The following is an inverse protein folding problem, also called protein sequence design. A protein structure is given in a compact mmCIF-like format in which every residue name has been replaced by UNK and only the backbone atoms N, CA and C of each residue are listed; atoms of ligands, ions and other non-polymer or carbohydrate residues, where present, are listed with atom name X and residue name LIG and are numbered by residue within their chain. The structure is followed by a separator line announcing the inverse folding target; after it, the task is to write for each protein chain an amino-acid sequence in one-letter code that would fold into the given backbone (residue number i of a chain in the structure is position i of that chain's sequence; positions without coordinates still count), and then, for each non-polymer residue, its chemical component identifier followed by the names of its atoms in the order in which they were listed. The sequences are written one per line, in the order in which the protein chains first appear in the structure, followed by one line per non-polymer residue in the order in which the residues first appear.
data_IF_469709429655
#
_entry.id   IF_469709429655
#
_cell.length_a   1.000
_cell.length_b   1.000
_cell.length_c   1.000
_cell.angle_alpha   90.00
_cell.angle_beta   90.00
_cell.angle_gamma   90.00
#
_symmetry.space_group_name_H-M   'P 1'
#
loop_
_entity.id
_entity.type
_entity.pdbx_description
1 polymer ?
#
# COMPACT_ATOMS: atom_id res chain seq x y z
N UNK A 1 5.31 3.39 -24.54
CA UNK A 1 5.24 3.47 -23.42
C UNK A 1 5.30 1.75 -23.56
N UNK A 2 6.57 1.38 -22.40
CA UNK A 2 6.57 0.11 -22.02
C UNK A 2 5.56 -0.94 -21.76
N UNK A 3 5.71 -2.08 -21.72
CA UNK A 3 4.35 -3.01 -21.57
C UNK A 3 4.60 -3.16 -20.07
N UNK A 4 5.53 -3.15 -19.08
CA UNK A 4 6.02 -3.11 -18.23
C UNK A 4 4.84 -2.35 -17.24
N UNK A 5 5.31 -0.39 -18.03
CA UNK A 5 4.42 0.70 -17.77
C UNK A 5 2.93 0.57 -17.45
N UNK A 6 2.53 -0.58 -18.15
CA UNK A 6 0.95 -0.36 -18.58
C UNK A 6 0.39 -1.81 -17.19
N UNK A 7 1.69 -2.24 -17.44
CA UNK A 7 1.32 -3.60 -15.83
C UNK A 7 1.12 -2.89 -15.02
N UNK A 8 2.27 -2.01 -14.40
CA UNK A 8 2.41 -1.32 -13.10
C UNK A 8 0.66 -0.12 -12.73
N UNK A 9 0.42 -0.17 -13.93
CA UNK A 9 -0.40 0.63 -13.90
C UNK A 9 -2.08 -0.13 -13.50
N UNK A 10 -2.10 -0.98 -13.63
CA UNK A 10 -2.87 -2.24 -13.80
C UNK A 10 -3.03 -2.79 -12.31
N UNK A 11 -1.76 -3.12 -11.93
CA UNK A 11 -1.31 -3.21 -10.48
C UNK A 11 -1.67 -2.05 -9.20
N UNK A 12 -1.52 -1.01 -10.09
CA UNK A 12 -1.97 0.26 -9.39
C UNK A 12 -3.35 0.71 -8.89
N UNK A 13 -4.10 0.11 -10.21
CA UNK A 13 -5.57 0.25 -10.46
C UNK A 13 -6.20 -0.62 -9.27
N UNK A 14 -5.69 -1.77 -8.96
CA UNK A 14 -6.29 -2.66 -7.93
C UNK A 14 -5.77 -2.99 -6.63
N UNK A 15 -4.50 -2.52 -6.78
CA UNK A 15 -3.96 -2.11 -5.18
C UNK A 15 -4.74 -1.05 -4.73
N UNK A 16 -5.33 0.32 -4.88
CA UNK A 16 -5.97 1.13 -4.39
C UNK A 16 -7.22 0.75 -4.13
N UNK A 17 -7.89 0.07 -4.98
CA UNK A 17 -8.71 -0.57 -4.31
C UNK A 17 -8.95 -1.22 -3.61
N UNK A 18 -8.15 -1.96 -3.63
CA UNK A 18 -8.37 -2.79 -2.15
C UNK A 18 -7.92 -1.63 -0.97
N UNK A 19 -6.90 -1.23 -0.87
CA UNK A 19 -6.34 -0.16 -0.09
C UNK A 19 -7.87 0.60 0.00
N UNK A 20 -8.27 1.46 -1.03
CA UNK A 20 -9.48 2.19 -0.45
C UNK A 20 -10.62 1.62 -0.05
N UNK A 21 -10.91 0.46 -0.09
CA UNK A 21 -12.45 -0.65 0.29
C UNK A 21 -11.74 -0.98 1.88
N UNK A 22 -10.66 -0.82 1.92
CA UNK A 22 -9.96 -1.79 3.63
C UNK A 22 -10.03 0.09 4.51
N UNK A 23 -9.75 0.93 3.97
CA UNK A 23 -9.80 2.25 4.88
C UNK A 23 -11.56 2.65 4.58
N UNK A 24 -12.21 2.62 4.21
CA UNK A 24 -13.47 3.03 4.24
C UNK A 24 -13.89 2.24 5.27
N UNK A 25 -13.66 0.59 5.38
CA UNK A 25 -14.37 -0.45 6.61
C UNK A 25 -13.54 -0.07 7.85
N UNK A 26 -12.57 0.45 7.96
CA UNK A 26 -11.92 0.11 9.12
C UNK A 26 -12.31 0.38 10.02
N UNK A 27 -12.71 1.39 10.23
CA UNK A 27 -13.06 2.26 11.44
C UNK A 27 -14.48 1.64 11.75
N UNK A 28 -15.49 1.57 10.73
CA UNK A 28 -16.71 0.79 11.03
C UNK A 28 -16.70 -0.69 11.38
N UNK A 29 -15.57 -1.16 10.79
CA UNK A 29 -15.39 -2.53 11.20
C UNK A 29 -15.25 -2.78 12.77
N UNK A 30 -14.00 -1.77 13.15
CA UNK A 30 -13.64 -1.32 14.72
C UNK A 30 -15.02 -1.66 15.77
N UNK A 31 -15.91 -0.32 15.18
CA UNK A 31 -16.83 0.06 16.10
C UNK A 31 -18.32 -1.64 16.36
N UNK A 32 -18.48 -1.99 14.93
CA UNK A 32 -19.82 -2.80 14.39
C UNK A 32 -19.23 -4.03 14.57
N UNK A 33 -18.08 -4.66 14.50
CA UNK A 33 -18.33 -6.26 14.96
C UNK A 33 -16.85 -6.46 16.11
N UNK A 34 -16.38 -5.44 16.80
CA UNK A 34 -15.63 -5.14 17.97
C UNK A 34 -16.27 -4.17 19.05
N UNK A 35 -17.00 -3.71 18.98
CA UNK A 35 -17.49 -2.80 20.05
C UNK A 35 -16.72 -1.69 20.31
N UNK A 36 -15.61 -1.47 19.98
CA UNK A 36 -15.09 0.16 20.02
C UNK A 36 -16.06 1.18 19.86
N UNK A 37 -15.52 2.08 20.96
CA UNK A 37 -16.17 3.55 20.72
C UNK A 37 -15.85 4.63 19.75
N UNK A 38 -15.72 5.81 18.93
CA UNK A 38 -15.73 6.40 18.05
C UNK A 38 -13.91 7.06 18.07
N UNK A 39 -13.73 7.46 19.71
CA UNK A 39 -12.62 7.54 19.93
C UNK A 39 -11.59 6.26 19.85
N UNK A 40 -11.63 5.03 20.37
CA UNK A 40 -11.05 3.99 20.25
C UNK A 40 -10.74 3.82 18.86
N UNK A 41 -11.81 3.17 18.01
CA UNK A 41 -11.42 3.28 16.59
C UNK A 41 -11.14 4.07 16.07
N UNK A 42 -11.26 5.40 16.53
CA UNK A 42 -10.27 6.97 15.42
C UNK A 42 -8.71 6.55 16.17
N UNK A 43 -8.77 6.42 17.09
CA UNK A 43 -6.85 5.88 17.48
C UNK A 43 -6.34 4.65 17.39
N UNK A 44 -7.27 3.61 16.91
CA UNK A 44 -6.39 2.59 16.38
C UNK A 44 -6.16 2.97 14.42
N UNK A 45 -6.97 3.26 13.98
CA UNK A 45 -6.97 4.02 12.54
C UNK A 45 -5.70 5.07 12.61
N UNK A 46 -5.68 6.05 13.53
CA UNK A 46 -4.40 6.69 13.22
C UNK A 46 -3.18 5.93 13.84
N UNK A 47 -3.37 5.44 14.77
CA UNK A 47 -1.48 4.27 15.29
C UNK A 47 -1.65 3.59 13.47
N UNK A 48 -2.63 2.84 12.90
CA UNK A 48 -2.08 2.09 11.95
C UNK A 48 -1.89 2.75 10.88
N UNK A 49 -2.22 4.09 10.50
CA UNK A 49 -1.29 5.40 9.59
C UNK A 49 -0.35 5.79 9.94
N UNK A 50 0.26 6.08 11.14
CA UNK A 50 1.37 6.16 11.82
C UNK A 50 2.49 5.13 11.22
N UNK A 51 1.74 3.92 12.30
CA UNK A 51 2.92 2.43 11.62
C UNK A 51 3.00 2.49 10.22
N UNK A 52 2.26 2.54 9.56
CA UNK A 52 2.28 2.67 7.36
C UNK A 52 3.34 3.68 7.36
N UNK A 53 3.54 4.75 7.78
CA UNK A 53 4.18 6.02 7.15
C UNK A 53 5.28 5.82 8.09
N UNK A 54 5.40 5.12 8.96
CA UNK A 54 6.90 4.79 9.81
C UNK A 54 7.79 3.78 8.56
N UNK A 55 7.17 2.98 8.38
CA UNK A 55 7.50 1.58 7.36
C UNK A 55 7.71 2.19 6.18
N UNK A 56 6.69 3.10 5.67
CA UNK A 56 7.29 3.63 4.49
C UNK A 56 8.27 4.33 3.89
N UNK A 57 9.04 4.93 5.73
CA UNK A 57 10.13 5.67 4.97
C UNK A 57 11.24 5.04 4.97
N UNK A 58 11.37 3.13 5.67
CA UNK A 58 12.09 2.34 5.46
C UNK A 58 12.39 1.73 4.28
N UNK A 59 11.10 1.61 2.99
CA UNK A 59 10.82 1.25 1.68
C UNK A 59 11.87 0.87 0.86
N UNK A 60 12.23 2.34 0.70
CA UNK A 60 13.33 2.56 -0.31
C UNK A 60 14.44 2.05 -0.04
N UNK A 61 15.42 1.91 0.99
CA UNK A 61 16.50 0.71 1.11
C UNK A 61 15.95 -0.28 0.93
N UNK A 62 14.73 -0.92 1.39
CA UNK A 62 14.23 -2.75 1.56
C UNK A 62 14.24 -2.53 -0.52
N UNK A 63 13.71 -2.19 -0.91
CA UNK A 63 13.27 -2.25 -2.47
C UNK A 63 14.92 -2.08 -3.18
N UNK A 64 15.43 -1.10 -2.94
CA UNK A 64 17.36 -1.20 -3.79
C UNK A 64 18.18 -2.39 -2.95
N UNK A 65 17.88 -3.19 -1.72
CA UNK A 65 18.51 -4.36 -1.32
C UNK A 65 17.39 -5.58 -1.91
N UNK A 66 16.54 -5.90 -2.14
CA UNK A 66 16.12 -7.51 -2.56
C UNK A 66 15.47 -7.17 -4.28
N UNK A 67 15.16 -5.75 -4.33
CA UNK A 67 14.59 -5.89 -6.08
C UNK A 67 13.57 -5.41 -5.92
N UNK A 68 12.35 -4.34 -6.54
CA UNK A 68 11.39 -4.43 -6.65
C UNK A 68 10.58 -4.85 -6.82
N UNK A 69 11.01 -6.21 -7.46
CA UNK A 69 9.57 -7.21 -7.81
C UNK A 69 9.16 -8.43 -6.42
N UNK A 70 10.81 -8.43 -5.47
CA UNK A 70 10.30 -9.47 -4.45
C UNK A 70 9.83 -8.15 -3.67
N UNK A 71 10.28 -7.09 -3.55
CA UNK A 71 9.45 -5.92 -2.33
C UNK A 71 8.23 -5.88 -2.68
N UNK A 72 7.59 -6.18 -3.91
CA UNK A 72 6.19 -5.45 -4.18
C UNK A 72 5.65 -7.11 -4.14
N UNK A 73 5.98 -8.54 -3.75
CA UNK A 73 5.35 -9.63 -3.69
C UNK A 73 5.50 -9.73 -2.27
N UNK A 74 6.36 -9.65 -1.98
CA UNK A 74 6.41 -9.59 0.09
C UNK A 74 5.40 -8.76 0.11
N UNK A 75 4.76 -7.20 -0.20
CA UNK A 75 3.58 -6.62 0.45
C UNK A 75 2.31 -7.12 -0.09
N UNK A 76 2.52 -7.56 -1.13
CA UNK A 76 1.05 -8.22 -1.53
C UNK A 76 0.94 -9.43 -0.85
N UNK A 77 1.55 -10.54 -0.39
CA UNK A 77 1.57 -11.85 0.27
C UNK A 77 1.36 -11.10 1.80
N UNK A 78 1.52 -10.49 2.18
CA UNK A 78 1.46 -9.63 4.02
C UNK A 78 0.03 -8.99 3.44
N UNK A 79 -0.12 -8.59 2.51
CA UNK A 79 -2.07 -7.60 2.31
C UNK A 79 -3.03 -8.61 2.34
N UNK A 80 -2.51 -9.77 1.74
CA UNK A 80 -3.45 -10.96 1.48
C UNK A 80 -3.70 -11.38 2.74
N UNK A 81 -2.19 -11.90 3.44
CA UNK A 81 -2.84 -12.49 4.82
C UNK A 81 -3.37 -11.76 5.74
N UNK A 82 -2.96 -10.57 6.52
CA UNK A 82 -3.65 -9.50 7.10
C UNK A 82 -4.88 -9.31 6.90
N UNK A 83 -5.69 -9.88 5.39
CA UNK A 83 -7.05 -8.87 5.07
C UNK A 83 -7.80 -10.67 5.70
N UNK A 84 -7.34 -11.97 5.14
CA UNK A 84 -7.80 -12.90 5.77
C UNK A 84 -7.78 -13.47 6.96
N UNK A 85 -6.72 -12.81 7.82
CA UNK A 85 -6.44 -12.81 9.32
C UNK A 85 -8.34 -11.94 9.74
N UNK A 86 -8.00 -10.39 8.94
CA UNK A 86 -9.51 -9.42 9.65
C UNK A 86 -10.84 -9.94 9.19
N UNK A 87 -10.75 -10.87 7.54
CA UNK A 87 -11.89 -11.61 7.45
C UNK A 87 -12.57 -12.95 8.13
N UNK A 88 -11.04 -13.54 8.44
CA UNK A 88 -11.92 -14.71 8.63
C UNK A 88 -12.06 -15.12 10.60
N UNK A 89 -11.47 -13.98 11.03
CA UNK A 89 -11.44 -14.49 12.79
C UNK A 89 -12.11 -13.51 13.48
N UNK A 90 -12.61 -13.68 14.59
CA UNK A 90 -13.31 -12.75 15.14
C UNK A 90 -12.63 -12.71 16.58
N UNK A 91 -11.86 -12.72 17.03
CA UNK A 91 -10.74 -12.74 17.93
C UNK A 91 -9.95 -11.29 17.89
N UNK A 92 -10.37 -10.51 18.63
CA UNK A 92 -9.80 -9.01 18.40
C UNK A 92 -8.48 -9.37 18.75
N UNK A 93 -8.06 -9.46 19.38
CA UNK A 93 -6.56 -8.94 19.67
C UNK A 93 -5.97 -10.03 18.45
N UNK A 94 -6.22 -10.91 17.97
CA UNK A 94 -5.74 -11.62 16.95
C UNK A 94 -5.49 -10.36 15.63
N UNK A 95 -7.40 -10.10 15.02
CA UNK A 95 -7.35 -9.20 14.40
C UNK A 95 -6.44 -7.93 14.37
N UNK A 96 -6.38 -7.63 15.46
CA UNK A 96 -5.45 -6.48 15.65
C UNK A 96 -3.59 -7.01 15.18
N UNK A 97 -3.49 -7.27 16.16
CA UNK A 97 -2.01 -8.35 15.83
C UNK A 97 -1.65 -8.65 14.20
N UNK A 98 -2.51 -9.69 14.10
CA UNK A 98 -2.27 -10.66 13.16
C UNK A 98 -2.58 -9.99 12.12
N UNK A 99 -3.94 -8.92 11.75
CA UNK A 99 -4.45 -8.01 10.51
C UNK A 99 -4.29 -6.97 10.67
N UNK A 100 -4.48 -6.37 11.19
CA UNK A 100 -3.79 -4.79 10.97
C UNK A 100 -3.16 -4.18 11.12
N UNK A 101 -1.88 -4.62 12.15
CA UNK A 101 -0.45 -3.88 11.90
C UNK A 101 -0.17 -4.55 10.66
N UNK A 102 -0.04 -6.02 10.45
CA UNK A 102 0.62 -6.14 9.26
C UNK A 102 0.41 -5.50 7.79
N UNK A 103 -0.77 -5.27 8.14
CA UNK A 103 -1.65 -4.76 7.14
C UNK A 103 -1.01 -2.99 6.58
N UNK A 104 -0.56 -2.64 7.99
CA UNK A 104 0.17 -1.81 7.52
C UNK A 104 1.51 -1.93 6.80
N UNK A 105 2.46 -2.81 7.18
CA UNK A 105 3.58 -3.06 6.77
C UNK A 105 3.40 -3.50 5.27
N UNK A 106 2.47 -4.44 4.26
CA UNK A 106 2.31 -4.77 3.65
C UNK A 106 1.67 -3.39 2.33
N UNK A 107 0.98 -3.01 3.15
CA UNK A 107 0.65 -1.12 1.89
C UNK A 107 1.14 -0.55 2.31
N UNK A 108 2.68 0.19 3.39
CA UNK A 108 3.49 0.45 3.35
C UNK A 108 4.70 0.41 2.26
N UNK A 109 4.97 -0.94 1.91
CA UNK A 109 5.57 -1.76 0.27
C UNK A 109 4.54 -1.52 -0.95
N UNK A 110 3.71 -1.21 -1.04
CA UNK A 110 3.12 -0.81 -2.30
C UNK A 110 3.33 0.52 -3.21
N UNK A 111 3.10 1.23 -2.32
CA UNK A 111 3.34 2.97 -3.20
C UNK A 111 4.45 3.33 -3.65
N UNK A 112 5.71 3.33 -2.53
CA UNK A 112 7.13 3.69 -2.99
C UNK A 112 7.59 3.05 -4.32
N UNK A 113 6.90 1.57 -4.31
CA UNK A 113 7.78 0.78 -5.08
C UNK A 113 6.95 0.61 -6.53
N UNK A 114 6.26 1.07 -6.22
CA UNK A 114 5.22 1.57 -7.54
C UNK A 114 5.73 2.92 -8.46
N UNK A 115 5.79 3.63 -7.80
CA UNK A 115 6.49 5.16 -8.16
C UNK A 115 7.86 4.85 -8.86
N UNK A 116 8.50 4.11 -7.85
CA UNK A 116 9.83 3.73 -8.42
C UNK A 116 10.08 2.93 -10.14
N UNK A 117 8.61 1.84 -9.78
CA UNK A 117 8.31 1.18 -10.99
C UNK A 117 8.18 1.90 -12.60
N UNK A 118 7.26 3.24 -12.51
CA UNK A 118 6.72 4.41 -12.83
C UNK A 118 8.28 5.04 -13.51
N UNK A 119 9.36 5.31 -12.60
CA UNK A 119 10.61 6.06 -13.05
C UNK A 119 11.28 5.18 -13.25
N UNK A 120 11.39 3.46 -13.30
CA UNK A 120 12.11 2.68 -14.01
C UNK A 120 11.85 2.84 -15.48
N UNK A 121 10.16 2.32 -15.77
CA UNK A 121 9.71 2.16 -16.83
C UNK A 121 8.86 3.33 -17.94
N UNK A 122 9.44 4.47 -17.52
CA UNK A 122 9.29 5.42 -18.47
C UNK A 122 10.48 6.21 -18.92
N UNK A 123 10.80 6.95 -19.96
CA UNK A 123 11.63 7.84 -20.46
C UNK A 123 11.60 9.29 -19.95
N UNK A 124 12.82 9.65 -19.99
CA UNK A 124 12.74 11.10 -19.28
C UNK A 124 11.43 12.42 -20.03
N UNK A 125 11.24 11.73 -20.89
CA UNK A 125 10.58 12.66 -22.21
C UNK A 125 9.13 12.33 -21.75
N UNK A 126 8.46 11.28 -21.25
CA UNK A 126 7.28 10.43 -20.94
C UNK A 126 7.14 10.41 -19.61
N UNK A 127 7.85 10.69 -18.47
CA UNK A 127 7.66 11.03 -16.98
C UNK A 127 6.71 11.62 -16.64
N UNK A 128 6.82 12.58 -16.92
CA UNK A 128 5.73 13.60 -16.49
C UNK A 128 3.98 13.03 -16.78
N UNK A 129 3.63 12.62 -18.21
CA UNK A 129 2.53 12.10 -18.27
C UNK A 129 2.25 10.80 -18.17
N UNK A 130 3.31 9.83 -17.63
CA UNK A 130 3.43 8.70 -16.67
C UNK A 130 2.95 8.96 -15.16
N UNK A 131 3.37 9.96 -14.40
CA UNK A 131 2.96 10.12 -13.40
C UNK A 131 1.74 10.87 -13.11
N UNK A 132 1.20 11.36 -14.24
CA UNK A 132 -0.09 12.38 -14.34
C UNK A 132 -1.34 11.22 -14.24
N UNK A 133 -1.13 10.11 -15.37
CA UNK A 133 -1.62 9.19 -15.92
C UNK A 133 -1.67 7.83 -14.41
N UNK A 134 -0.51 7.87 -13.48
CA UNK A 134 -0.78 6.81 -12.80
C UNK A 134 -1.79 7.42 -11.69
N UNK A 135 -1.56 8.72 -11.32
CA UNK A 135 -2.66 9.43 -10.27
C UNK A 135 -3.72 9.66 -10.91
N UNK A 136 -4.22 9.76 -12.36
CA UNK A 136 -5.48 9.58 -12.69
C UNK A 136 -6.07 8.00 -12.69
N UNK A 137 -5.36 7.03 -12.72
CA UNK A 137 -5.82 5.48 -13.09
C UNK A 137 -5.97 5.10 -11.21
N UNK A 138 -4.97 6.16 -9.53
CA UNK A 138 -5.41 6.10 -8.81
C UNK A 138 -6.79 6.41 -7.94
N UNK A 139 -6.97 7.72 -9.15
CA UNK A 139 -8.39 8.20 -8.51
C UNK A 139 -10.06 7.80 -9.32
N UNK A 140 -9.52 6.90 -10.41
CA UNK A 140 -10.22 5.67 -10.77
C UNK A 140 -10.51 4.72 -9.97
N UNK A 141 -9.34 3.96 -9.30
CA UNK A 141 -9.63 3.02 -8.40
C UNK A 141 -10.46 3.28 -6.66
N UNK A 142 -9.90 4.69 -6.76
CA UNK A 142 -10.40 5.42 -5.53
C UNK A 142 -11.88 5.20 -6.12
N UNK A 143 -12.34 5.67 -6.83
CA UNK A 143 -14.33 5.68 -7.28
C UNK A 143 -14.73 4.33 -7.36
N UNK A 144 -14.19 3.62 -7.98
CA UNK A 144 -14.56 1.77 -8.30
C UNK A 144 -14.74 1.60 -7.13
N UNK A 145 -13.62 1.48 -6.28
CA UNK A 145 -13.83 1.17 -4.36
C UNK A 145 -14.67 1.75 -3.58
N UNK A 146 -15.05 2.65 -3.66
CA UNK A 146 -16.40 3.96 -3.21
C UNK A 146 -17.54 3.44 -3.54
N UNK A 147 -17.71 2.65 -4.67
CA UNK A 147 -18.72 2.25 -5.59
C UNK A 147 -19.13 1.00 -4.90
N UNK A 148 -18.17 -0.11 -4.89
CA UNK A 148 -18.14 -1.32 -4.54
C UNK A 148 -18.14 -1.57 -2.93
N UNK A 149 -17.91 -0.47 -2.12
CA UNK A 149 -18.38 -0.46 -0.79
C UNK A 149 -19.62 -0.15 -0.47
N UNK A 150 -20.13 0.72 -1.27
CA UNK A 150 -22.13 0.99 -0.57
C UNK A 150 -22.21 0.34 -1.11
N UNK A 151 -22.40 -0.59 -2.98
CA UNK A 151 -23.28 -1.79 -3.51
C UNK A 151 -22.88 -2.91 -2.54
N UNK A 152 -21.80 -3.54 -1.71
CA UNK A 152 -21.87 -4.73 -1.06
C UNK A 152 -22.78 -3.95 0.89
N UNK A 153 -22.49 -2.62 1.37
CA UNK A 153 -23.15 -2.62 2.44
C UNK A 153 -24.09 -2.24 2.02
N UNK A 154 -25.50 -1.45 1.29
CA UNK A 154 -26.51 -0.98 0.78
C UNK A 154 -27.19 -2.63 0.43
N UNK A 155 -26.63 -4.00 -0.07
CA UNK A 155 -26.85 -5.38 0.03
C UNK A 155 -27.10 -5.86 1.19
N UNK A 156 -25.88 -5.77 1.54
CA UNK A 156 -25.85 -6.51 2.67
C UNK A 156 -26.85 -5.85 4.19
N UNK A 157 -26.65 -4.60 4.32
CA UNK A 157 -27.19 -4.00 5.74
C UNK A 157 -25.89 -4.11 6.14
N UNK A 158 -26.21 -3.06 7.73
CA UNK A 158 -24.58 -2.49 8.21
C UNK A 158 -24.46 -3.90 9.36
N UNK A 159 -25.32 -4.76 9.57
CA UNK A 159 -25.25 -5.89 10.37
C UNK A 159 -25.65 -7.08 9.81
N UNK A 160 -25.61 -7.13 8.17
CA UNK A 160 -25.92 -8.20 7.80
C UNK A 160 -24.62 -9.26 7.96
N UNK A 161 -25.34 -10.66 7.04
CA UNK A 161 -24.07 -11.66 7.26
C UNK A 161 -24.35 -12.32 5.92
N UNK A 162 -22.90 -12.62 5.28
CA UNK A 162 -22.75 -13.22 4.27
C UNK A 162 -22.42 -14.78 4.64
N UNK A 163 -22.86 -15.89 4.12
CA UNK A 163 -22.78 -16.68 4.76
C UNK A 163 -21.72 -17.66 2.55
N UNK A 164 -20.23 -18.12 3.24
CA UNK A 164 -19.60 -18.60 2.16
C UNK A 164 -19.62 -20.07 2.65
N UNK A 165 -20.48 -20.45 0.82
CA UNK A 165 -20.88 -22.11 1.28
C UNK A 165 -19.51 -22.68 1.04
N UNK A 166 -18.43 -22.35 0.30
CA UNK A 166 -17.00 -23.02 0.26
C UNK A 166 -16.67 -23.28 1.76
N UNK A 167 -16.70 -22.67 2.65
CA UNK A 167 -16.10 -22.53 3.89
C UNK A 167 -16.94 -22.93 5.44
N UNK A 168 -18.35 -22.52 5.15
CA UNK A 168 -19.17 -22.64 5.78
C UNK A 168 -18.79 -21.67 7.18
N UNK A 169 -18.57 -20.88 6.78
CA UNK A 169 -18.25 -19.31 7.46
C UNK A 169 -19.15 -18.23 6.90
N UNK A 170 -19.71 -17.40 8.02
CA UNK A 170 -20.58 -16.48 7.92
C UNK A 170 -20.08 -15.25 8.49
N UNK A 171 -19.69 -13.97 7.54
CA UNK A 171 -19.00 -13.09 7.38
C UNK A 171 -19.65 -12.02 7.96
N UNK A 172 -19.22 -10.78 8.85
CA UNK A 172 -20.73 -9.53 8.74
C UNK A 172 -19.85 -8.93 7.54
N UNK A 173 -20.79 -8.01 7.01
CA UNK A 173 -20.85 -6.66 6.37
C UNK A 173 -19.39 -5.86 5.78
N UNK A 174 -18.65 -5.61 7.12
CA UNK A 174 -16.93 -5.56 7.15
C UNK A 174 -16.35 -6.35 6.67
N UNK A 175 -16.27 -7.63 7.48
CA UNK A 175 -15.32 -9.03 7.00
C UNK A 175 -15.75 -9.08 5.44
N UNK A 176 -16.90 -9.20 4.72
CA UNK A 176 -17.40 -9.44 3.42
C UNK A 176 -16.30 -7.93 2.78
N UNK A 177 -16.05 -7.00 2.98
CA UNK A 177 -15.60 -5.83 2.29
C UNK A 177 -14.00 -6.54 2.46
N UNK A 178 -13.83 -6.85 3.89
CA UNK A 178 -12.03 -7.17 3.82
C UNK A 178 -11.46 -8.19 2.89
N UNK A 179 -12.48 -9.53 2.93
CA UNK A 179 -12.90 -10.23 1.71
C UNK A 179 -12.89 -9.71 0.29
N UNK A 180 -13.68 -9.11 0.04
CA UNK A 180 -13.16 -8.81 -1.10
C UNK A 180 -12.25 -8.07 -1.78
N UNK A 181 -11.95 -6.98 -0.71
CA UNK A 181 -10.37 -6.65 -0.90
C UNK A 181 -9.45 -7.53 -0.54
N UNK A 182 -9.24 -8.69 -0.51
CA UNK A 182 -8.40 -9.83 -0.44
C UNK A 182 -8.26 -10.23 -1.38
N UNK A 183 -9.51 -10.72 -2.35
CA UNK A 183 -9.96 -11.00 -3.39
C UNK A 183 -9.26 -10.29 -5.11
N UNK A 184 -9.22 -8.81 -4.48
CA UNK A 184 -9.00 -7.82 -5.53
C UNK A 184 -7.23 -8.36 -5.32
N UNK A 185 -6.57 -8.37 -4.10
CA UNK A 185 -5.00 -8.36 -3.88
C UNK A 185 -4.54 -9.35 -4.31
N UNK A 186 -5.55 -10.78 -4.29
CA UNK A 186 -5.13 -11.98 -5.01
C UNK A 186 -4.84 -11.97 -6.15
N UNK A 187 -5.60 -10.67 -6.66
CA UNK A 187 -6.06 -10.36 -8.35
C UNK A 187 -4.21 -9.79 -9.33
N UNK A 188 -3.96 -9.05 -7.90
CA UNK A 188 -2.53 -8.59 -8.28
C UNK A 188 -1.65 -9.66 -8.60
N UNK A 189 -1.54 -10.80 -7.97
CA UNK A 189 -0.42 -11.56 -7.64
C UNK A 189 0.09 -12.33 -9.06
N UNK A 190 -0.87 -12.22 -10.04
CA UNK A 190 -0.42 -13.20 -11.13
C UNK A 190 0.02 -12.11 -12.40
N UNK A 191 -0.60 -10.80 -12.48
CA UNK A 191 -0.26 -9.49 -12.69
C UNK A 191 1.01 -9.18 -12.25
N UNK A 192 1.69 -8.93 -11.43
CA UNK A 192 3.20 -8.90 -10.73
C UNK A 192 3.98 -9.61 -11.44
N UNK A 193 3.10 -11.02 -11.85
CA UNK A 193 4.43 -12.38 -12.56
C UNK A 193 4.55 -11.87 -13.68
N UNK A 194 3.76 -10.83 -14.32
CA UNK A 194 4.28 -10.38 -15.26
C UNK A 194 5.11 -9.46 -15.69
N UNK A 195 5.61 -8.86 -14.44
CA UNK A 195 6.75 -7.84 -14.47
C UNK A 195 8.11 -8.67 -14.86
N UNK A 196 8.98 -8.48 -15.64
CA UNK A 196 9.91 -8.65 -16.24
C UNK A 196 11.21 -8.37 -14.97
N UNK A 197 12.50 -8.72 -14.63
CA UNK A 197 13.07 -8.66 -13.47
C UNK A 197 13.89 -8.09 -14.74
N UNK A 198 14.71 -6.64 -13.75
CA UNK A 198 15.98 -5.84 -14.41
C UNK A 198 15.63 -5.38 -15.61
N UNK A 199 14.71 -4.61 -16.28
CA UNK A 199 13.98 -3.79 -17.26
C UNK A 199 14.17 -2.17 -16.60
N UNK A 200 15.28 -1.80 -17.30
CA UNK A 200 15.30 -0.40 -17.28
C UNK A 200 14.71 0.23 -18.70
N UNK A 201 13.67 1.33 -18.72
CA UNK A 201 13.76 2.24 -19.96
C UNK A 201 14.36 3.65 -19.98
N UNK A 202 15.45 3.72 -20.45
CA UNK A 202 15.93 4.76 -20.89
C UNK A 202 15.86 5.55 -22.50
N UNK A 203 16.58 6.65 -22.56
CA UNK A 203 16.01 7.46 -23.73
C UNK A 203 16.97 7.15 -24.92
N UNK A 204 17.76 5.70 -24.73
CA UNK A 204 18.51 5.13 -25.76
C UNK A 204 18.09 3.90 -25.70
N UNK A 205 16.74 3.40 -25.26
CA UNK A 205 16.05 2.38 -25.26
C UNK A 205 15.94 1.49 -24.36
N UNK A 206 15.68 -0.13 -24.52
CA UNK A 206 15.12 -0.84 -23.35
C UNK A 206 16.26 -1.75 -22.81
N UNK A 207 17.08 -1.38 -21.58
CA UNK A 207 17.84 -2.01 -21.02
C UNK A 207 17.32 -3.28 -20.10
N UNK A 208 18.23 -4.13 -19.89
CA UNK A 208 17.99 -5.14 -18.99
C UNK A 208 19.53 -5.72 -17.99
N UNK A 209 19.19 -4.63 -16.91
CA UNK A 209 20.11 -4.45 -15.98
C UNK A 209 20.38 -6.10 -15.07
N UNK A 210 20.65 -7.05 -15.39
CA UNK A 210 20.85 -8.03 -13.88
C UNK A 210 20.65 -7.34 -12.95
N UNK A 211 19.83 -7.51 -12.12
CA UNK A 211 20.08 -7.03 -10.17
C UNK A 211 21.11 -8.19 -9.82
N UNK A 212 22.07 -7.20 -9.33
CA UNK A 212 23.21 -7.60 -8.72
C UNK A 212 23.08 -8.96 -7.99
N UNK A 213 24.23 -9.65 -8.17
CA UNK A 213 24.25 -10.92 -7.60
C UNK A 213 24.17 -11.04 -6.68
N UNK A 214 23.71 -11.91 -5.71
CA UNK A 214 23.35 -11.94 -4.55
C UNK A 214 25.03 -12.30 -3.90
N UNK A 215 25.68 -11.73 -2.84
CA UNK A 215 26.64 -12.02 -2.25
C UNK A 215 26.38 -13.43 -1.61
N UNK A 216 27.05 -14.71 -2.00
CA UNK A 216 27.06 -16.16 -1.79
C UNK A 216 27.27 -16.13 -0.14
N UNK A 217 26.25 -16.55 0.90
CA UNK A 217 27.13 -16.63 1.79
C UNK A 217 26.06 -15.73 3.11
N UNK A 218 25.43 -14.67 2.71
CA UNK A 218 24.25 -14.08 3.85
C UNK A 218 23.11 -15.03 4.10
N UNK A 219 22.62 -15.65 5.72
CA UNK A 219 21.46 -15.70 5.46
C UNK A 219 20.19 -14.50 4.99
N UNK A 220 18.82 -14.65 4.61
CA UNK A 220 18.35 -13.68 4.51
C UNK A 220 17.57 -12.97 5.28
N UNK A 221 17.73 -13.46 6.53
CA UNK A 221 17.45 -12.69 7.38
C UNK A 221 18.53 -11.83 8.19
N UNK A 222 19.54 -12.13 8.23
CA UNK A 222 20.69 -11.01 8.51
C UNK A 222 21.28 -10.08 7.63
N UNK A 223 20.89 -10.47 5.90
CA UNK A 223 21.26 -9.56 4.85
C UNK A 223 20.12 -8.43 5.05
N UNK A 224 18.59 -8.64 5.20
CA UNK A 224 16.99 -8.34 5.35
C UNK A 224 17.83 -7.30 6.47
N UNK A 225 18.13 -7.33 7.70
CA UNK A 225 18.24 -6.57 9.05
C UNK A 225 19.47 -5.89 8.35
N UNK A 226 21.01 -6.10 8.23
CA UNK A 226 21.44 -5.50 7.51
C UNK A 226 21.44 -4.18 6.92
N UNK A 227 20.12 -4.38 5.59
CA UNK A 227 20.18 -3.19 4.58
C UNK A 227 18.56 -2.49 4.83
N UNK A 228 18.10 -2.99 6.17
CA UNK A 228 17.47 -2.06 6.85
C UNK A 228 17.81 -1.54 7.46
N UNK A 229 18.85 -1.66 8.69
CA UNK A 229 19.73 -0.65 9.21
C UNK A 229 20.52 0.39 8.50
N UNK A 230 21.08 -0.02 7.65
CA UNK A 230 21.56 0.91 6.62
C UNK A 230 20.87 1.83 5.55
N UNK A 231 19.90 1.47 5.58
CA UNK A 231 18.69 1.73 4.76
C UNK A 231 18.34 2.84 5.88
N UNK A 232 17.91 2.57 7.27
CA UNK A 232 17.24 3.50 7.99
C UNK A 232 18.88 4.68 8.47
N UNK A 233 19.44 4.35 8.44
CA UNK A 233 20.90 5.29 8.70
C UNK A 233 20.81 5.99 7.58
N UNK A 234 20.58 5.89 6.33
CA UNK A 234 20.62 6.54 5.21
C UNK A 234 19.81 7.59 5.27
N UNK A 235 18.29 7.09 5.43
CA UNK A 235 17.40 8.26 5.42
C UNK A 235 17.35 8.95 6.62
N UNK A 236 18.19 8.66 7.75
CA UNK A 236 17.98 9.60 8.82
C UNK A 236 19.22 10.83 8.28
N UNK A 237 20.13 10.20 7.63
CA UNK A 237 20.98 11.22 7.29
C UNK A 237 20.13 12.04 6.34
N UNK A 238 20.12 11.67 5.58
CA UNK A 238 19.43 12.93 4.40
C UNK A 238 18.11 13.63 4.81
N UNK A 239 17.31 13.01 5.62
CA UNK A 239 15.96 13.81 6.47
C UNK A 239 16.95 14.75 7.84
N UNK A 240 18.60 14.76 8.06
CA UNK A 240 18.89 15.40 8.80
C UNK A 240 19.76 16.83 7.54
N UNK A 241 20.21 15.93 6.87
CA UNK A 241 20.40 16.63 5.88
C UNK A 241 19.59 17.59 5.09
N UNK A 242 18.26 17.48 5.10
CA UNK A 242 17.20 18.08 4.62
C UNK A 242 16.30 19.44 5.79
N UNK A 243 16.28 19.05 6.68
CA UNK A 243 16.24 19.90 8.15
C UNK A 243 17.38 20.99 8.49
N UNK A 244 18.49 20.69 7.84
CA UNK A 244 19.27 21.84 7.89
C UNK A 244 19.40 22.62 6.85
N UNK A 245 18.31 22.41 5.60
CA UNK A 245 18.35 23.51 4.76
C UNK A 245 17.17 24.76 5.15
N UNK A 246 17.32 25.85 4.70
CA UNK A 246 16.51 26.66 5.24
C UNK A 246 15.36 26.77 4.09
N UNK A 247 15.49 26.25 2.74
CA UNK A 247 14.29 25.83 2.00
C UNK A 247 12.89 24.78 2.28
N UNK A 248 13.74 23.84 3.04
CA UNK A 248 13.15 22.84 3.75
C UNK A 248 11.85 23.41 4.56
N UNK A 249 11.99 24.77 5.54
CA UNK A 249 11.58 25.16 6.08
C UNK A 249 9.90 25.86 5.61
N UNK A 250 10.43 26.65 4.35
CA UNK A 250 9.93 26.97 3.78
C UNK A 250 8.86 26.55 2.74
N UNK A 251 8.90 25.04 2.29
CA UNK A 251 8.43 23.88 1.70
C UNK A 251 7.40 23.55 2.70
N UNK A 252 7.80 22.96 3.79
CA UNK A 252 7.23 22.74 5.10
C UNK A 252 6.04 23.37 5.52
N UNK A 253 6.06 24.92 5.20
CA UNK A 253 5.10 26.17 5.84
C UNK A 253 4.10 25.88 4.67
N UNK A 254 5.05 26.30 3.51
CA UNK A 254 3.48 25.87 2.10
C UNK A 254 2.69 25.16 2.18
N UNK A 255 3.40 23.67 2.31
CA UNK A 255 2.62 22.46 2.74
C UNK A 255 1.34 22.09 4.00
N UNK A 256 1.75 23.10 5.05
CA UNK A 256 0.92 23.38 6.14
C UNK A 256 0.15 23.87 5.88
N UNK A 257 0.12 25.23 5.04
CA UNK A 257 -0.88 26.33 3.95
C UNK A 257 -2.09 25.39 3.77
N UNK A 258 -1.28 24.69 2.92
CA UNK A 258 -1.74 23.95 2.29
C UNK A 258 -3.03 22.95 2.58
N UNK A 259 -2.17 21.96 3.70
CA UNK A 259 -3.71 21.44 4.43
C UNK A 259 -3.93 21.78 5.01
N UNK A 260 -4.15 23.25 5.93
CA UNK A 260 -4.83 23.97 7.13
C UNK A 260 -5.95 24.15 5.63
N UNK A 261 -5.78 24.90 4.73
CA UNK A 261 -6.72 25.36 3.39
C UNK A 261 -7.73 24.05 2.88
N UNK A 262 -6.90 22.70 2.95
CA UNK A 262 -7.87 21.73 2.95
C UNK A 262 -8.76 21.70 4.20
N UNK A 263 -8.59 21.20 5.15
CA UNK A 263 -9.40 20.86 5.94
C UNK A 263 -10.32 22.14 6.05
N UNK A 264 -10.14 23.26 6.31
CA UNK A 264 -11.27 24.62 6.02
C UNK A 264 -12.14 24.47 4.91
N UNK A 265 -11.75 23.54 3.70
CA UNK A 265 -13.06 23.40 2.62
C UNK A 265 -13.77 21.92 3.13
N UNK A 266 -13.13 21.44 3.52
CA UNK A 266 -13.61 20.07 4.19
C UNK A 266 -14.98 20.04 5.05
N UNK A 267 -14.55 21.48 6.03
CA UNK A 267 -15.98 21.65 6.63
C UNK A 267 -17.13 22.45 6.60
N UNK A 268 -16.83 23.10 5.28
CA UNK A 268 -17.97 23.69 4.54
C UNK A 268 -18.20 22.76 3.67
#
# INVERSE_FOLDING_TARGET
ASRELWVTFGVKFLGVMAYKVTVLTLALWLMVDFGYGDAGAGNLVAAWSVSMTVVTLLVGSLTDAIGLRRTFFLGVWICVGARAVMAFTTIKWLALAAGLFPLAVGEALGTPVLVAAVRKYSTTQQRSISYSLFYTIMNLGFLVAAFLFDYLRQSLGERGQLTLPLVNCQLSTYRTLFFAAMVIEIAILPIVYFIRRGVEVTDDGIHVTPEAPRQAGDNLWSAFWRTVGEGAKGTLKLFRGLVQQAGFYRLLAFLMLIAFLKLIFMQM
#
